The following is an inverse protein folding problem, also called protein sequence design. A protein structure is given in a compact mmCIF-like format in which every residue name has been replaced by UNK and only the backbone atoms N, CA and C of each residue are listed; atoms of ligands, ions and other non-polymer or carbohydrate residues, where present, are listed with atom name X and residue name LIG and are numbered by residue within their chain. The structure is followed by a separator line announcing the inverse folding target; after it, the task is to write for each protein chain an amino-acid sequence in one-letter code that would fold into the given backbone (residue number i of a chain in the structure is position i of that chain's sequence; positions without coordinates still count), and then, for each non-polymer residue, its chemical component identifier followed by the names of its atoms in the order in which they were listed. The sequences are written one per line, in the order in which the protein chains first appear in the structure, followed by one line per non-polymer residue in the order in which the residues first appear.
data_IF_933730544164
#
_entry.id   IF_933730544164
#
_cell.length_a   1.000
_cell.length_b   1.000
_cell.length_c   1.000
_cell.angle_alpha   90.00
_cell.angle_beta   90.00
_cell.angle_gamma   90.00
#
_symmetry.space_group_name_H-M   'P 1'
#
loop_
_entity.id
_entity.type
_entity.pdbx_description
1 polymer ?
#
# COMPACT_ATOMS: atom_id res chain seq x y z
N UNK A 1 31.48 -4.19 -29.58
CA UNK A 1 32.05 -3.01 -28.91
C UNK A 1 31.75 -2.64 -27.46
N UNK A 2 32.31 -3.61 -26.85
CA UNK A 2 31.96 -3.95 -24.96
C UNK A 2 33.36 -3.13 -24.45
N UNK A 3 33.22 -2.13 -23.69
CA UNK A 3 34.15 -1.86 -22.31
C UNK A 3 33.29 -0.70 -21.61
N UNK A 4 33.59 -1.80 -20.44
CA UNK A 4 33.54 -0.93 -19.00
C UNK A 4 33.54 -2.09 -17.85
N UNK A 5 34.52 -2.72 -18.09
CA UNK A 5 34.76 -3.95 -16.87
C UNK A 5 36.22 -3.10 -16.10
N UNK A 6 35.92 -2.57 -14.86
CA UNK A 6 36.87 -2.86 -13.49
C UNK A 6 36.59 -2.07 -12.58
N UNK A 7 35.80 -2.71 -11.58
CA UNK A 7 36.44 -2.23 -10.23
C UNK A 7 36.65 -3.49 -9.37
N UNK A 8 37.64 -4.22 -9.27
CA UNK A 8 38.34 -5.13 -7.98
C UNK A 8 38.69 -4.53 -6.94
N UNK A 9 37.77 -4.66 -5.51
CA UNK A 9 38.05 -4.73 -4.56
C UNK A 9 38.83 -5.69 -4.06
N UNK A 10 40.24 -5.20 -4.06
CA UNK A 10 41.26 -6.34 -3.58
C UNK A 10 41.56 -6.44 -1.65
N UNK A 11 40.43 -7.66 -1.44
CA UNK A 11 40.31 -7.62 0.19
C UNK A 11 41.94 -8.15 0.58
N UNK A 12 42.13 -7.99 1.35
CA UNK A 12 43.42 -8.76 2.37
C UNK A 12 42.72 -9.64 3.40
N UNK A 13 43.46 -10.41 3.41
CA UNK A 13 43.46 -11.53 4.06
C UNK A 13 43.57 -11.38 5.81
N UNK A 14 42.52 -11.65 6.40
CA UNK A 14 42.51 -11.09 7.92
C UNK A 14 43.19 -12.40 8.49
N UNK A 15 44.40 -11.63 8.97
CA UNK A 15 44.95 -13.50 10.09
C UNK A 15 44.43 -13.47 11.12
N UNK A 16 44.33 -14.86 11.46
CA UNK A 16 43.58 -15.02 12.82
C UNK A 16 44.50 -15.51 13.59
N UNK A 17 44.81 -14.13 14.72
CA UNK A 17 45.50 -14.62 15.97
C UNK A 17 44.74 -15.34 17.24
N UNK A 18 45.32 -16.39 17.12
CA UNK A 18 44.37 -17.27 18.49
C UNK A 18 44.63 -16.46 19.48
N UNK A 19 43.99 -16.08 20.11
CA UNK A 19 43.92 -15.60 21.72
C UNK A 19 43.65 -16.77 22.83
N UNK A 20 44.74 -17.21 23.51
CA UNK A 20 44.36 -18.04 24.57
C UNK A 20 43.96 -17.65 25.66
N UNK A 21 42.92 -18.17 26.48
CA UNK A 21 41.79 -17.35 27.59
C UNK A 21 43.21 -17.68 28.93
N UNK A 22 43.38 -16.07 29.15
CA UNK A 22 44.03 -16.19 30.34
C UNK A 22 42.75 -15.68 31.50
N UNK A 23 42.78 -16.71 31.84
CA UNK A 23 42.00 -16.63 33.33
C UNK A 23 42.34 -15.57 34.43
N UNK A 24 42.05 -14.67 34.66
CA UNK A 24 41.57 -14.10 35.80
C UNK A 24 40.06 -13.99 36.51
N UNK A 25 39.84 -14.53 37.69
CA UNK A 25 39.39 -14.77 38.73
C UNK A 25 39.29 -12.98 39.31
N UNK A 26 38.75 -11.61 39.36
CA UNK A 26 37.98 -11.11 39.92
C UNK A 26 36.79 -10.57 39.06
N UNK A 27 35.67 -11.37 39.75
CA UNK A 27 34.47 -10.50 39.93
C UNK A 27 34.07 -8.92 40.54
N UNK A 28 34.33 -7.89 39.85
CA UNK A 28 33.65 -6.60 40.63
C UNK A 28 31.64 -6.82 39.97
N UNK A 29 31.20 -7.31 41.08
CA UNK A 29 29.69 -6.97 41.55
C UNK A 29 29.08 -5.75 40.38
N UNK A 30 28.51 -5.77 39.57
CA UNK A 30 27.74 -4.60 38.95
C UNK A 30 26.73 -4.13 39.95
N UNK A 31 26.91 -2.98 40.77
CA UNK A 31 26.10 -2.26 41.71
C UNK A 31 24.86 -1.61 40.52
N UNK A 32 23.52 -2.33 40.68
CA UNK A 32 22.58 -1.85 40.19
C UNK A 32 22.34 -0.30 40.40
N UNK A 33 23.08 0.48 39.83
CA UNK A 33 22.25 1.77 39.53
C UNK A 33 21.11 2.18 39.35
N UNK A 34 19.51 1.99 39.53
CA UNK A 34 18.95 2.54 39.26
C UNK A 34 18.37 4.10 38.83
N UNK A 35 18.68 4.44 37.28
CA UNK A 35 18.48 6.10 37.22
C UNK A 35 17.04 6.28 37.05
N UNK A 36 16.52 7.06 37.86
CA UNK A 36 15.03 7.50 37.88
C UNK A 36 15.25 9.13 36.61
N UNK A 37 14.50 8.28 35.45
CA UNK A 37 13.76 9.50 34.68
C UNK A 37 12.79 9.04 34.12
N UNK A 38 11.85 9.64 34.52
CA UNK A 38 10.21 9.95 33.74
C UNK A 38 10.23 10.14 32.67
N UNK A 39 10.02 9.13 31.41
CA UNK A 39 9.65 9.97 30.33
C UNK A 39 8.08 9.04 30.59
N UNK A 40 6.82 9.57 30.76
CA UNK A 40 5.82 9.02 30.25
C UNK A 40 5.52 9.07 28.50
N UNK A 41 6.13 8.26 28.38
CA UNK A 41 5.58 7.90 26.82
C UNK A 41 4.52 6.74 26.91
N UNK A 42 3.57 7.34 26.35
CA UNK A 42 1.87 6.76 26.04
C UNK A 42 2.03 5.46 26.70
N UNK A 43 1.22 5.16 27.66
CA UNK A 43 1.38 3.48 28.29
C UNK A 43 0.39 2.59 27.50
N UNK A 44 0.18 2.93 26.15
CA UNK A 44 -0.77 1.98 25.15
C UNK A 44 -0.24 0.85 24.43
N UNK A 45 1.24 0.98 24.43
CA UNK A 45 2.24 -0.02 23.89
C UNK A 45 3.34 -0.62 24.45
N UNK A 46 3.20 -1.14 25.22
CA UNK A 46 4.14 -1.59 26.47
C UNK A 46 4.63 -3.10 26.46
N UNK A 47 3.85 -3.56 25.58
CA UNK A 47 3.17 -5.25 25.81
C UNK A 47 4.28 -5.96 24.22
N UNK A 48 4.99 -5.50 23.72
CA UNK A 48 5.33 -6.55 22.24
C UNK A 48 6.83 -5.39 22.03
N UNK A 49 7.71 -4.79 22.90
CA UNK A 49 8.70 -4.44 22.74
C UNK A 49 9.58 -5.00 23.98
N UNK A 50 10.77 -5.75 23.82
CA UNK A 50 11.94 -5.99 24.84
C UNK A 50 12.84 -5.11 24.73
N UNK A 51 13.34 -4.23 25.82
CA UNK A 51 14.31 -3.55 25.91
C UNK A 51 15.54 -4.20 26.20
N UNK A 52 16.66 -4.30 25.50
CA UNK A 52 18.25 -4.56 25.86
C UNK A 52 18.83 -3.35 26.01
N UNK A 53 19.46 -3.57 27.14
CA UNK A 53 20.56 -2.18 27.57
C UNK A 53 21.36 -2.55 26.72
N UNK A 54 22.44 -2.75 26.03
CA UNK A 54 23.76 -2.60 25.36
C UNK A 54 24.67 -1.46 25.43
N UNK A 55 24.79 -1.43 26.96
CA UNK A 55 25.73 -0.02 27.33
C UNK A 55 25.18 1.07 27.71
N UNK A 56 25.60 2.08 26.01
CA UNK A 56 25.18 3.09 25.95
C UNK A 56 24.34 3.39 25.37
N UNK A 57 24.09 2.52 24.57
CA UNK A 57 22.72 2.28 23.66
C UNK A 57 21.44 1.37 24.04
N UNK A 58 20.66 1.86 24.04
CA UNK A 58 18.94 1.72 24.03
C UNK A 58 18.55 0.60 22.91
N UNK A 59 18.93 -0.73 23.05
CA UNK A 59 18.16 -1.70 22.15
C UNK A 59 16.65 -1.88 22.00
N UNK A 60 15.78 -1.52 21.19
CA UNK A 60 14.30 -1.62 21.43
C UNK A 60 14.08 -2.82 19.95
N UNK A 61 14.06 -4.26 20.36
CA UNK A 61 13.42 -5.24 19.22
C UNK A 61 12.16 -5.52 19.59
N UNK A 62 11.55 -5.40 18.30
CA UNK A 62 9.81 -5.63 18.02
C UNK A 62 10.24 -7.46 17.63
N UNK A 63 9.52 -7.79 18.95
CA UNK A 63 9.07 -8.98 18.74
C UNK A 63 8.40 -9.25 17.88
N UNK A 64 8.98 -10.51 16.73
CA UNK A 64 7.92 -11.32 16.09
C UNK A 64 6.94 -12.15 16.80
N UNK A 65 5.93 -11.82 16.70
CA UNK A 65 4.69 -12.31 17.61
C UNK A 65 4.73 -14.00 17.11
N UNK A 66 4.74 -14.94 17.95
CA UNK A 66 4.34 -16.41 17.43
C UNK A 66 3.32 -16.83 16.50
N UNK A 67 2.45 -15.58 16.69
CA UNK A 67 2.02 -16.17 15.28
C UNK A 67 2.31 -16.18 13.99
N UNK A 68 3.55 -15.59 13.49
CA UNK A 68 4.08 -15.42 12.26
C UNK A 68 4.16 -16.73 11.79
N UNK A 69 4.06 -17.72 12.29
CA UNK A 69 4.19 -19.09 11.36
C UNK A 69 2.96 -19.72 10.50
N UNK A 70 1.58 -19.16 10.83
CA UNK A 70 0.70 -19.00 10.06
C UNK A 70 0.65 -18.14 8.56
N UNK A 71 0.46 -18.97 7.89
CA UNK A 71 0.69 -18.41 6.73
C UNK A 71 -0.78 -17.33 6.36
N UNK A 72 -1.51 -17.47 7.12
CA UNK A 72 -2.82 -16.84 7.17
C UNK A 72 -2.79 -15.68 8.02
N UNK A 73 -2.44 -15.63 8.95
CA UNK A 73 -1.98 -14.92 10.07
C UNK A 73 -1.43 -13.62 9.56
N UNK A 74 -0.44 -13.91 8.94
CA UNK A 74 0.36 -12.76 8.03
C UNK A 74 -0.45 -12.00 7.22
N UNK A 75 -1.77 -12.51 6.48
CA UNK A 75 -2.60 -11.83 5.37
C UNK A 75 -3.28 -10.73 6.50
N UNK A 76 -3.98 -11.31 7.43
CA UNK A 76 -4.65 -11.03 8.42
C UNK A 76 -4.13 -9.71 9.58
N UNK A 77 -2.67 -9.85 9.61
CA UNK A 77 -2.05 -8.51 10.17
C UNK A 77 -1.81 -7.87 9.44
N UNK A 78 -1.30 -7.86 8.01
CA UNK A 78 -1.20 -6.71 6.95
C UNK A 78 -2.83 -6.31 6.41
N UNK A 79 -3.74 -6.75 6.56
CA UNK A 79 -5.15 -6.18 6.29
C UNK A 79 -5.71 -5.41 7.73
N UNK A 80 -5.03 -6.07 9.20
CA UNK A 80 -5.57 -5.30 10.45
C UNK A 80 -4.68 -4.00 10.59
N UNK A 81 -3.50 -4.07 9.82
CA UNK A 81 -2.80 -2.66 9.97
C UNK A 81 -2.80 -1.48 9.13
N UNK A 82 -3.46 -2.25 8.12
CA UNK A 82 -4.15 -1.25 6.68
C UNK A 82 -5.42 -0.76 7.45
N UNK A 83 -6.08 -1.54 8.06
CA UNK A 83 -7.49 -1.03 8.73
C UNK A 83 -7.10 0.12 9.86
N UNK A 84 -6.14 0.13 10.15
CA UNK A 84 -5.89 0.94 10.96
C UNK A 84 -5.89 2.76 11.00
N UNK A 85 -5.28 2.56 9.53
CA UNK A 85 -5.16 4.04 8.89
C UNK A 85 -7.06 4.52 8.39
N UNK A 86 -7.93 3.50 8.29
CA UNK A 86 -9.22 3.68 7.95
C UNK A 86 -9.90 4.78 8.15
N UNK A 87 -10.28 5.44 9.49
CA UNK A 87 -10.62 6.16 9.76
C UNK A 87 -10.34 7.52 8.99
N UNK A 88 -9.31 7.35 9.08
CA UNK A 88 -8.40 8.62 8.26
C UNK A 88 -8.43 8.20 6.61
N UNK A 89 -8.64 7.04 5.91
CA UNK A 89 -9.05 6.81 4.61
C UNK A 89 -10.34 7.39 4.02
N UNK A 90 -11.14 7.29 5.28
CA UNK A 90 -12.85 7.65 5.15
C UNK A 90 -13.17 8.77 5.01
N UNK A 91 -12.64 9.17 5.68
CA UNK A 91 -12.42 11.01 5.61
C UNK A 91 -12.01 11.67 4.23
N UNK A 92 -10.48 11.11 3.73
CA UNK A 92 -10.45 11.77 2.45
C UNK A 92 -11.01 11.14 1.93
N UNK A 93 -12.12 9.86 1.82
CA UNK A 93 -12.70 9.40 0.80
C UNK A 93 -14.00 10.47 0.44
N UNK A 94 -14.39 10.98 1.91
CA UNK A 94 -16.06 12.22 1.92
C UNK A 94 -15.34 13.18 2.11
N UNK A 95 -14.50 13.80 1.85
CA UNK A 95 -13.45 15.07 1.40
C UNK A 95 -13.66 15.31 -0.03
N UNK A 96 -13.26 13.95 -0.72
CA UNK A 96 -12.63 13.86 -2.23
C UNK A 96 -14.42 14.20 -2.65
N UNK A 97 -15.55 13.17 -2.09
CA UNK A 97 -16.80 13.36 -2.29
C UNK A 97 -17.38 14.89 -2.58
N UNK A 98 -17.11 15.71 -1.62
CA UNK A 98 -17.65 16.80 -1.31
C UNK A 98 -17.07 17.59 -2.48
N UNK A 99 -15.76 17.47 -2.70
CA UNK A 99 -15.34 18.02 -3.77
C UNK A 99 -15.61 18.06 -5.51
N UNK A 100 -15.81 16.54 -5.83
CA UNK A 100 -16.38 16.21 -7.03
C UNK A 100 -16.99 14.78 -7.16
N UNK A 101 -18.30 15.18 -6.63
CA UNK A 101 -19.66 14.13 -6.41
C UNK A 101 -19.64 13.54 -7.91
N UNK A 102 -19.80 14.64 -8.93
CA UNK A 102 -19.90 13.64 -10.46
C UNK A 102 -18.69 12.57 -10.79
N UNK A 103 -17.80 13.57 -10.41
CA UNK A 103 -16.32 12.51 -10.97
C UNK A 103 -16.34 11.28 -10.32
N UNK A 104 -16.70 11.46 -8.89
CA UNK A 104 -16.32 10.35 -8.13
C UNK A 104 -17.59 9.29 -8.31
N UNK A 105 -18.43 10.19 -8.56
CA UNK A 105 -19.93 8.73 -9.03
C UNK A 105 -19.43 8.24 -10.73
N UNK A 106 -19.20 8.90 -11.16
CA UNK A 106 -18.71 8.65 -12.48
C UNK A 106 -17.39 7.36 -12.32
N UNK A 107 -16.52 7.61 -11.59
CA UNK A 107 -15.76 6.58 -11.11
C UNK A 107 -16.08 5.17 -10.87
N UNK A 108 -16.62 5.23 -9.51
CA UNK A 108 -17.43 4.12 -8.62
C UNK A 108 -17.78 3.42 -9.82
N UNK A 109 -19.14 3.90 -10.96
CA UNK A 109 -20.07 3.38 -11.67
C UNK A 109 -18.96 2.89 -12.86
N UNK A 110 -17.89 3.34 -12.95
CA UNK A 110 -16.56 2.74 -14.56
C UNK A 110 -16.36 1.39 -13.72
N UNK A 111 -15.64 1.54 -12.27
CA UNK A 111 -15.28 0.44 -11.71
C UNK A 111 -15.72 -0.79 -11.14
N UNK A 112 -17.37 -0.46 -11.35
CA UNK A 112 -18.43 -1.09 -10.92
C UNK A 112 -18.87 -2.23 -11.98
N UNK A 113 -18.40 -1.48 -13.23
CA UNK A 113 -19.04 -2.01 -14.30
C UNK A 113 -17.68 -3.23 -14.86
N UNK A 114 -15.82 -2.49 -14.80
CA UNK A 114 -15.17 -3.05 -14.60
C UNK A 114 -14.76 -4.59 -13.89
N UNK A 115 -15.34 -4.61 -12.39
CA UNK A 115 -15.89 -5.70 -11.95
C UNK A 115 -16.31 -6.52 -12.39
N UNK A 116 -17.73 -6.55 -12.97
CA UNK A 116 -18.61 -7.23 -13.61
C UNK A 116 -18.31 -7.86 -14.86
N UNK A 117 -17.78 -7.15 -15.61
CA UNK A 117 -17.12 -7.58 -17.21
C UNK A 117 -16.55 -9.14 -17.04
N UNK A 118 -15.21 -9.36 -16.13
CA UNK A 118 -15.00 -10.58 -16.56
C UNK A 118 -15.96 -11.97 -16.16
N UNK A 119 -16.91 -11.54 -15.39
CA UNK A 119 -18.03 -12.85 -14.81
C UNK A 119 -18.87 -12.76 -16.15
N UNK A 120 -19.25 -11.70 -16.91
CA UNK A 120 -19.84 -11.79 -18.11
C UNK A 120 -19.25 -12.47 -19.24
N UNK A 121 -17.39 -12.27 -19.48
CA UNK A 121 -16.79 -12.95 -20.01
C UNK A 121 -16.94 -14.22 -20.59
N UNK A 122 -16.87 -14.71 -18.58
CA UNK A 122 -16.94 -16.55 -18.62
C UNK A 122 -18.50 -16.85 -18.87
N UNK A 123 -19.57 -16.60 -18.78
CA UNK A 123 -20.63 -16.57 -19.18
C UNK A 123 -21.11 -16.75 -20.95
N UNK A 124 -19.88 -16.04 -21.48
CA UNK A 124 -20.22 -16.28 -22.80
C UNK A 124 -19.23 -17.21 -23.18
N UNK A 125 -18.09 -17.09 -22.72
CA UNK A 125 -16.83 -18.66 -22.97
C UNK A 125 -18.12 -19.74 -23.34
N UNK A 126 -18.87 -20.15 -22.48
CA UNK A 126 -19.43 -20.84 -22.01
C UNK A 126 -20.75 -21.21 -23.16
N UNK A 127 -21.10 -20.48 -22.87
CA UNK A 127 -22.18 -20.15 -23.98
C UNK A 127 -21.89 -20.34 -25.83
N UNK A 128 -20.54 -19.35 -26.32
CA UNK A 128 -19.87 -20.06 -26.87
C UNK A 128 -19.71 -21.44 -27.59
N UNK A 129 -18.98 -22.12 -26.54
CA UNK A 129 -18.93 -23.43 -26.61
C UNK A 129 -20.15 -24.44 -26.89
N UNK A 130 -21.18 -24.28 -26.14
CA UNK A 130 -22.45 -25.06 -26.39
C UNK A 130 -22.82 -25.02 -27.80
N UNK A 131 -22.39 -23.64 -28.53
CA UNK A 131 -23.08 -23.50 -30.00
C UNK A 131 -22.70 -24.39 -30.77
N UNK A 132 -21.37 -24.02 -30.27
CA UNK A 132 -20.07 -25.42 -31.39
C UNK A 132 -20.50 -26.46 -31.24
N UNK A 133 -20.51 -26.96 -29.72
CA UNK A 133 -21.20 -28.11 -29.71
C UNK A 133 -22.44 -28.63 -30.55
N UNK A 134 -23.36 -27.82 -30.48
CA UNK A 134 -24.34 -28.19 -31.09
C UNK A 134 -24.86 -27.97 -32.45
N UNK A 135 -23.46 -27.04 -33.16
CA UNK A 135 -23.01 -27.63 -34.79
C UNK A 135 -22.54 -28.46 -35.08
N UNK A 136 -21.81 -29.20 -34.81
CA UNK A 136 -20.84 -30.16 -34.71
C UNK A 136 -21.86 -31.51 -34.51
N UNK A 137 -22.89 -31.40 -33.29
CA UNK A 137 -23.70 -32.52 -33.35
C UNK A 137 -25.38 -32.21 -34.45
N UNK A 138 -25.62 -30.88 -34.80
CA UNK A 138 -26.62 -31.14 -35.89
C UNK A 138 -26.67 -30.90 -37.60
N UNK A 139 -25.40 -30.57 -37.94
CA UNK A 139 -25.05 -29.96 -39.02
C UNK A 139 -25.35 -28.86 -39.55
N UNK A 140 -26.57 -27.78 -39.13
CA UNK A 140 -27.04 -27.00 -38.94
C UNK A 140 -26.70 -25.69 -38.70
N UNK A 141 -26.04 -25.10 -38.61
CA UNK A 141 -25.14 -23.72 -38.41
C UNK A 141 -26.11 -22.52 -38.46
N UNK A 142 -26.95 -21.98 -36.96
CA UNK A 142 -27.45 -21.04 -36.56
C UNK A 142 -26.50 -19.77 -37.00
N UNK A 143 -26.03 -19.21 -38.03
CA UNK A 143 -25.71 -17.83 -38.22
C UNK A 143 -26.14 -17.02 -37.27
N UNK A 144 -27.24 -16.21 -36.99
CA UNK A 144 -27.65 -15.70 -36.62
C UNK A 144 -27.17 -15.58 -34.71
N UNK A 145 -27.18 -16.78 -34.11
CA UNK A 145 -26.15 -16.81 -33.25
C UNK A 145 -25.35 -16.39 -32.78
N UNK A 146 -24.40 -16.74 -33.90
CA UNK A 146 -22.92 -16.13 -34.14
C UNK A 146 -22.73 -15.06 -34.43
N UNK A 147 -23.35 -14.32 -34.90
CA UNK A 147 -23.52 -12.51 -35.39
C UNK A 147 -23.51 -12.03 -34.27
N UNK A 148 -24.91 -12.51 -33.14
CA UNK A 148 -25.47 -11.95 -31.82
C UNK A 148 -24.49 -12.13 -30.82
N UNK A 149 -23.49 -13.42 -30.78
CA UNK A 149 -22.25 -13.18 -29.64
C UNK A 149 -21.42 -12.49 -30.06
N UNK A 150 -20.81 -12.08 -31.45
CA UNK A 150 -19.85 -11.32 -31.89
C UNK A 150 -20.21 -10.06 -31.62
N UNK A 151 -21.23 -9.26 -32.16
CA UNK A 151 -21.61 -8.24 -31.70
C UNK A 151 -21.55 -7.78 -29.85
N UNK A 152 -21.99 -8.61 -29.34
CA UNK A 152 -22.50 -8.61 -27.89
C UNK A 152 -20.78 -8.33 -27.55
N UNK A 153 -19.92 -9.26 -27.53
CA UNK A 153 -18.31 -9.35 -27.33
C UNK A 153 -17.58 -8.34 -27.61
N UNK A 154 -17.90 -7.83 -28.97
CA UNK A 154 -17.70 -6.12 -29.31
C UNK A 154 -18.03 -5.03 -28.70
N UNK A 155 -19.52 -4.58 -28.70
CA UNK A 155 -20.00 -3.90 -27.54
C UNK A 155 -19.59 -4.14 -26.02
N UNK A 156 -19.45 -5.39 -25.70
CA UNK A 156 -18.16 -5.76 -24.29
C UNK A 156 -17.08 -5.31 -24.00
N UNK A 157 -16.11 -5.09 -25.13
CA UNK A 157 -14.71 -4.45 -25.40
C UNK A 157 -15.41 -2.87 -25.27
N UNK A 158 -15.85 -2.24 -26.69
CA UNK A 158 -16.08 -0.81 -26.25
C UNK A 158 -16.57 -0.06 -24.99
N UNK A 159 -17.34 -0.79 -24.62
CA UNK A 159 -17.54 -0.59 -22.65
C UNK A 159 -16.56 -0.68 -22.25
N UNK A 160 -15.72 -1.46 -22.07
CA UNK A 160 -14.66 -1.86 -21.13
C UNK A 160 -13.95 -0.17 -21.74
N UNK A 161 -13.33 -0.37 -22.85
CA UNK A 161 -12.61 0.60 -23.12
C UNK A 161 -13.36 2.35 -22.93
N UNK A 162 -14.59 2.36 -22.92
CA UNK A 162 -15.36 3.80 -22.14
C UNK A 162 -14.50 3.85 -20.66
N UNK A 163 -15.06 2.42 -20.24
CA UNK A 163 -15.13 2.77 -19.00
C UNK A 163 -12.83 3.03 -18.30
N UNK A 164 -12.07 1.84 -18.56
CA UNK A 164 -10.93 2.77 -18.46
C UNK A 164 -10.44 3.90 -18.90
N UNK A 165 -11.51 4.49 -19.86
CA UNK A 165 -10.98 5.99 -20.16
C UNK A 165 -10.91 7.28 -18.83
N UNK A 166 -12.57 6.83 -18.55
CA UNK A 166 -13.86 7.20 -17.78
C UNK A 166 -12.84 7.55 -16.55
N UNK A 167 -12.08 6.26 -16.27
CA UNK A 167 -11.12 5.98 -14.89
C UNK A 167 -9.99 7.31 -14.80
N UNK A 168 -9.00 6.54 -16.39
CA UNK A 168 -8.31 7.75 -16.07
C UNK A 168 -8.28 8.88 -16.20
N UNK A 169 -9.45 9.50 -16.69
CA UNK A 169 -9.53 10.56 -16.82
C UNK A 169 -10.14 11.02 -15.23
N UNK A 170 -10.84 10.24 -14.67
CA UNK A 170 -11.46 10.62 -13.44
C UNK A 170 -10.24 10.88 -12.32
N UNK A 171 -9.13 9.84 -12.47
CA UNK A 171 -8.28 9.61 -11.59
C UNK A 171 -7.44 11.00 -11.69
N UNK A 172 -7.12 11.42 -12.72
CA UNK A 172 -6.02 12.48 -13.49
C UNK A 172 -7.00 14.17 -12.57
N UNK A 173 -8.08 14.35 -12.64
CA UNK A 173 -8.75 15.76 -12.40
C UNK A 173 -8.80 15.53 -10.66
N UNK A 174 -9.32 14.22 -10.28
CA UNK A 174 -9.76 14.40 -9.16
C UNK A 174 -7.85 14.48 -8.10
N UNK A 175 -7.13 13.67 -8.81
CA UNK A 175 -5.72 13.85 -7.96
C UNK A 175 -5.47 15.25 -8.65
N UNK A 176 -5.31 15.82 -9.09
CA UNK A 176 -5.37 17.85 -9.26
C UNK A 176 -6.46 18.29 -8.12
N UNK A 177 -7.68 18.01 -8.01
CA UNK A 177 -8.60 19.20 -7.14
C UNK A 177 -8.16 18.39 -5.54
N UNK A 178 -7.44 17.26 -5.17
CA UNK A 178 -7.10 16.81 -3.82
C UNK A 178 -5.89 17.53 -3.46
N UNK A 179 -4.77 17.41 -4.48
CA UNK A 179 -3.81 17.93 -4.60
C UNK A 179 -3.75 19.75 -3.94
N UNK A 180 -4.66 20.33 -4.76
CA UNK A 180 -4.84 21.97 -4.89
C UNK A 180 -5.37 22.41 -3.31
N UNK A 181 -6.44 21.23 -2.68
CA UNK A 181 -7.28 21.15 -1.66
C UNK A 181 -5.79 21.04 -0.38
N UNK A 182 -4.93 19.99 -0.59
CA UNK A 182 -4.49 19.40 0.56
C UNK A 182 -2.92 20.61 0.32
N UNK A 183 -2.58 21.62 -0.48
CA UNK A 183 -1.33 22.15 -0.71
C UNK A 183 -2.02 23.27 -0.13
N UNK A 184 -2.89 24.07 -0.10
CA UNK A 184 -3.57 24.77 0.39
C UNK A 184 -3.81 24.88 1.99
N UNK A 185 -4.34 23.52 2.53
CA UNK A 185 -3.97 23.11 3.83
C UNK A 185 -2.74 23.49 4.27
N UNK A 186 -2.01 22.97 4.07
CA UNK A 186 -0.25 22.49 4.26
C UNK A 186 0.02 24.05 4.49
N UNK A 187 -0.37 25.01 3.42
CA UNK A 187 0.55 26.80 3.59
C UNK A 187 -0.01 27.07 4.43
N UNK A 188 -1.44 27.05 4.60
CA UNK A 188 -2.26 27.39 5.96
C UNK A 188 -1.41 27.28 7.05
N UNK A 189 -1.19 25.56 7.33
CA UNK A 189 -0.56 25.17 8.49
C UNK A 189 0.58 25.90 8.73
N UNK A 190 1.08 25.70 7.61
CA UNK A 190 2.68 26.26 7.76
C UNK A 190 2.63 28.05 8.47
N UNK A 191 1.90 28.64 7.57
CA UNK A 191 1.72 30.35 8.27
C UNK A 191 1.31 30.30 9.89
N UNK A 192 0.37 29.09 9.97
CA UNK A 192 0.00 29.31 11.56
C UNK A 192 1.45 28.67 12.52
N UNK A 193 2.33 28.05 12.15
CA UNK A 193 3.36 27.49 12.80
C UNK A 193 3.68 28.88 13.13
N UNK A 194 3.87 29.20 14.60
CA UNK A 194 4.71 30.01 15.79
C UNK A 194 6.28 29.85 14.63
N UNK A 195 7.49 30.62 14.88
CA UNK A 195 8.51 30.92 14.67
C UNK A 195 9.22 29.74 15.62
N UNK A 196 9.06 29.97 16.94
CA UNK A 196 10.06 28.75 17.87
C UNK A 196 9.55 27.35 17.57
N UNK A 197 8.38 26.99 17.09
CA UNK A 197 7.93 25.34 17.00
C UNK A 197 8.98 25.10 15.66
N UNK A 198 9.48 26.31 14.87
CA UNK A 198 9.63 25.97 13.57
C UNK A 198 10.96 25.41 13.36
N UNK A 199 12.05 26.43 14.54
CA UNK A 199 13.46 25.77 14.61
C UNK A 199 13.41 24.03 15.33
N UNK A 200 12.41 23.78 15.52
CA UNK A 200 12.86 22.17 15.96
C UNK A 200 12.78 21.35 14.43
N UNK A 201 13.79 20.64 14.72
CA UNK A 201 14.34 20.19 13.20
C UNK A 201 13.62 18.85 13.17
N UNK A 202 13.23 18.15 14.12
CA UNK A 202 12.16 17.08 14.17
C UNK A 202 10.95 17.28 13.53
N UNK A 203 10.43 18.72 13.85
CA UNK A 203 9.11 19.21 12.88
C UNK A 203 9.38 19.62 11.58
N UNK A 204 10.48 20.43 11.46
CA UNK A 204 10.57 20.84 9.85
C UNK A 204 11.33 19.39 9.05
N UNK A 205 11.46 18.50 9.56
CA UNK A 205 11.82 17.36 9.07
C UNK A 205 10.65 15.81 8.57
N UNK A 206 9.44 16.32 9.64
CA UNK A 206 8.19 15.91 9.21
C UNK A 206 7.58 16.64 8.09
N UNK A 207 7.16 18.30 8.38
CA UNK A 207 6.80 18.66 7.50
C UNK A 207 7.20 18.45 5.93
N UNK A 208 8.47 18.36 5.52
CA UNK A 208 9.46 18.11 4.58
C UNK A 208 8.68 16.99 4.45
N UNK A 209 8.89 15.93 4.64
CA UNK A 209 8.24 14.54 4.43
C UNK A 209 6.92 14.97 3.69
N UNK A 210 5.47 15.50 4.69
CA UNK A 210 4.26 15.72 4.05
C UNK A 210 4.45 16.94 2.88
N UNK A 211 4.83 18.00 2.73
CA UNK A 211 5.09 18.82 1.87
C UNK A 211 5.23 18.69 0.33
N UNK A 212 6.53 17.74 0.65
CA UNK A 212 7.05 17.70 -0.99
C UNK A 212 6.88 16.30 -1.16
N UNK A 213 6.56 15.52 -0.68
CA UNK A 213 6.06 13.69 -1.14
C UNK A 213 4.64 13.39 -0.97
N UNK A 214 4.16 14.15 0.54
CA UNK A 214 2.39 13.62 1.44
C UNK A 214 1.34 13.83 -0.06
N UNK A 215 1.65 15.07 -1.28
CA UNK A 215 0.33 15.27 -2.02
C UNK A 215 0.20 14.16 -3.37
N UNK A 216 1.42 13.81 -4.02
CA UNK A 216 0.81 12.39 -4.81
C UNK A 216 0.51 11.06 -4.42
N UNK A 217 1.04 10.92 -2.94
CA UNK A 217 1.38 9.68 -2.15
C UNK A 217 -0.32 9.49 -1.61
N UNK A 218 -0.77 10.46 -1.42
CA UNK A 218 -2.27 10.42 -0.60
C UNK A 218 -3.21 9.91 -1.54
N UNK A 219 -3.14 10.03 -2.66
CA UNK A 219 -4.09 9.94 -3.88
C UNK A 219 -3.80 8.45 -4.48
N UNK A 220 -2.34 7.70 -3.94
CA UNK A 220 -2.09 6.44 -4.73
C UNK A 220 -2.66 5.77 -3.02
N UNK A 221 -2.62 6.13 -1.99
CA UNK A 221 -3.12 5.36 -1.02
C UNK A 221 -4.76 5.15 -1.07
N UNK A 222 -5.62 6.15 -1.82
CA UNK A 222 -6.75 5.67 -1.87
C UNK A 222 -7.31 4.80 -2.91
N UNK A 223 -6.47 5.09 -4.08
CA UNK A 223 -6.25 3.87 -5.39
C UNK A 223 -6.20 2.72 -4.57
N UNK A 224 -4.81 2.06 -3.67
CA UNK A 224 -5.14 1.13 -3.67
C UNK A 224 -6.16 0.47 -2.63
N UNK A 225 -6.46 1.15 -1.71
CA UNK A 225 -7.72 1.07 -1.35
C UNK A 225 -8.85 0.27 -2.09
N UNK A 226 -8.84 1.23 -3.13
CA UNK A 226 -9.98 0.49 -4.26
C UNK A 226 -9.73 -0.41 -5.13
N UNK A 227 -8.70 -0.67 -5.09
CA UNK A 227 -7.90 -2.16 -5.62
C UNK A 227 -8.15 -3.32 -5.04
N UNK A 228 -7.89 -3.12 -3.55
CA UNK A 228 -7.54 -3.91 -2.79
C UNK A 228 -9.42 -4.52 -2.41
N UNK A 229 -10.10 -3.43 -2.18
CA UNK A 229 -11.33 -3.65 -2.98
C UNK A 229 -12.00 -4.49 -3.60
N UNK A 230 -11.60 -4.07 -4.93
CA UNK A 230 -11.51 -4.50 -6.62
C UNK A 230 -11.49 -6.28 -5.96
N UNK A 231 -10.06 -6.10 -5.79
CA UNK A 231 -10.00 -8.18 -5.92
C UNK A 231 -10.53 -9.13 -4.75
N UNK A 232 -10.50 -8.07 -3.43
CA UNK A 232 -11.67 -8.99 -2.65
C UNK A 232 -13.08 -9.07 -3.41
N UNK A 233 -13.54 -8.40 -3.86
CA UNK A 233 -15.11 -8.53 -4.82
C UNK A 233 -14.74 -9.94 -6.01
N UNK A 234 -13.57 -9.57 -6.54
CA UNK A 234 -12.90 -10.69 -7.53
C UNK A 234 -12.92 -12.44 -7.41
N UNK A 235 -12.32 -12.17 -6.13
CA UNK A 235 -12.22 -13.52 -5.19
C UNK A 235 -13.61 -14.02 -4.55
N UNK A 236 -14.89 -12.90 -4.58
CA UNK A 236 -16.16 -13.99 -4.24
C UNK A 236 -17.30 -14.02 -5.59
#
# INVERSE_FOLDING_TARGET
MEDQSRLRFRGRPVEHEKFDPVRNDSTPSLRTQKPSARWTASDSNKRDMEYTNLGVWDYYEQRWTRYDFFPGVRYYFRIARGLEGTPHALRLIQDTFALAPYLFVLYVMCFSFESVLPAFELKYNMQVLNVIQSILGSQTGDVNALTRIVLLRASCHLVRRICTFGILYATQEIGLRVQSHFSQHIVNAYARLDLPTFENEAVRSQLESVGVEGSPTIWSYILSIFTVFGTLIEFH
#
